data_IF_627570333128
#
_entry.id   IF_627570333128
#
_cell.length_a   1.000
_cell.length_b   1.000
_cell.length_c   1.000
_cell.angle_alpha   90.00
_cell.angle_beta   90.00
_cell.angle_gamma   90.00
#
_symmetry.space_group_name_H-M   'P 1'
#
loop_
_entity.id
_entity.type
_entity.pdbx_description
1 polymer ?
#
# COMPACT_ATOMS: atom_id res chain seq x y z
N UNK A 1 11.67 -20.63 -4.59
CA UNK A 1 11.45 -19.15 -4.50
C UNK A 1 10.10 -18.90 -5.05
N UNK A 2 8.98 -18.17 -3.98
CA UNK A 2 7.98 -17.75 -4.51
C UNK A 2 7.94 -16.40 -5.27
N UNK A 3 7.82 -16.58 -6.25
CA UNK A 3 7.51 -15.78 -7.28
C UNK A 3 6.09 -15.18 -7.90
N UNK A 4 5.42 -13.75 -7.73
CA UNK A 4 4.26 -13.36 -8.68
C UNK A 4 3.38 -13.96 -9.77
N UNK A 5 4.38 -14.73 -10.73
CA UNK A 5 3.78 -15.52 -11.61
C UNK A 5 3.46 -16.87 -10.96
N UNK A 6 3.55 -17.80 -9.86
CA UNK A 6 3.70 -18.81 -9.21
C UNK A 6 1.89 -18.61 -8.20
N UNK A 7 1.38 -17.06 -8.16
CA UNK A 7 0.26 -16.89 -7.30
C UNK A 7 -0.77 -16.94 -8.48
N UNK A 8 -2.28 -16.86 -7.90
CA UNK A 8 -3.13 -17.08 -8.67
C UNK A 8 -3.33 -15.80 -9.65
N UNK A 9 -2.90 -14.92 -9.25
CA UNK A 9 -3.14 -13.35 -10.05
C UNK A 9 -3.35 -13.52 -11.70
N UNK A 10 -4.23 -13.05 -11.84
CA UNK A 10 -4.33 -13.21 -13.94
C UNK A 10 -5.20 -14.48 -14.03
N UNK A 11 -4.84 -15.31 -12.89
CA UNK A 11 -5.71 -17.20 -13.41
C UNK A 11 -7.35 -17.42 -12.97
N UNK A 12 -8.23 -18.07 -13.80
CA UNK A 12 -9.93 -18.34 -13.48
C UNK A 12 -9.31 -19.05 -12.00
N UNK A 13 -9.86 -18.75 -10.94
CA UNK A 13 -9.81 -20.06 -9.74
C UNK A 13 -11.47 -19.56 -9.30
N UNK A 14 -12.17 -21.13 -8.59
CA UNK A 14 -13.64 -21.53 -8.28
C UNK A 14 -13.30 -20.71 -7.09
N UNK A 15 -14.46 -19.98 -6.52
CA UNK A 15 -14.23 -19.80 -5.45
C UNK A 15 -14.50 -21.02 -4.22
N UNK A 16 -13.71 -20.79 -2.86
CA UNK A 16 -13.67 -21.70 -2.28
C UNK A 16 -15.18 -21.82 -1.34
N UNK A 17 -15.39 -23.06 -1.20
CA UNK A 17 -16.64 -23.26 -0.87
C UNK A 17 -16.58 -23.90 0.92
N UNK A 18 -15.34 -23.48 1.20
CA UNK A 18 -14.63 -24.06 2.66
C UNK A 18 -13.54 -22.98 3.61
N UNK A 19 -13.72 -22.83 4.63
CA UNK A 19 -11.94 -22.32 5.03
C UNK A 19 -10.80 -22.89 4.19
N UNK A 20 -10.12 -21.97 3.76
CA UNK A 20 -8.77 -22.49 3.72
C UNK A 20 -7.44 -21.43 3.60
N UNK A 21 -6.67 -21.65 4.38
CA UNK A 21 -5.69 -20.41 4.67
C UNK A 21 -4.29 -21.03 3.63
N UNK A 22 -4.28 -22.03 3.01
CA UNK A 22 -3.34 -22.14 2.00
C UNK A 22 -3.66 -21.40 0.75
N UNK A 23 -4.66 -20.47 0.86
CA UNK A 23 -4.96 -19.62 -0.48
C UNK A 23 -3.94 -18.82 -0.19
N UNK A 24 -3.68 -18.11 0.92
CA UNK A 24 -2.63 -16.85 0.87
C UNK A 24 -1.17 -17.46 0.52
N UNK A 25 -0.66 -16.62 -0.33
CA UNK A 25 -0.09 -16.20 -0.97
C UNK A 25 1.02 -15.43 -0.99
N UNK A 26 2.44 -15.95 -0.61
CA UNK A 26 3.45 -14.98 0.13
C UNK A 26 4.70 -14.67 -1.43
N UNK A 27 4.66 -12.99 -1.29
CA UNK A 27 5.67 -12.21 -1.90
C UNK A 27 6.70 -11.95 -1.33
N UNK A 28 8.10 -12.57 -1.76
CA UNK A 28 9.17 -12.05 -1.09
C UNK A 28 9.05 -10.63 -1.06
N UNK A 29 9.50 -9.48 -0.56
CA UNK A 29 9.98 -8.44 -0.62
C UNK A 29 11.68 -7.83 -1.06
N UNK A 30 12.27 -8.96 -0.77
CA UNK A 30 13.81 -8.96 -1.16
C UNK A 30 13.75 -8.71 -2.81
N UNK A 31 12.97 -9.60 -3.35
CA UNK A 31 13.60 -9.37 -4.64
C UNK A 31 12.98 -7.47 -5.57
N UNK A 32 12.11 -7.40 -4.79
CA UNK A 32 11.43 -6.09 -5.66
C UNK A 32 12.35 -4.52 -4.82
N UNK A 33 13.18 -5.04 -3.40
CA UNK A 33 13.62 -4.10 -2.73
C UNK A 33 15.06 -3.67 -3.41
N UNK A 34 15.95 -5.29 -3.93
CA UNK A 34 17.17 -4.96 -4.74
C UNK A 34 17.06 -4.36 -5.73
N UNK A 35 15.64 -4.15 -6.38
CA UNK A 35 15.62 -3.66 -7.63
C UNK A 35 15.77 -2.07 -7.52
N UNK A 36 15.19 -1.64 -6.87
CA UNK A 36 15.22 -0.15 -6.31
C UNK A 36 16.16 0.11 -5.25
N UNK A 37 17.73 -0.62 -4.63
CA UNK A 37 18.73 -0.13 -4.03
C UNK A 37 17.96 0.09 -2.84
N UNK A 38 17.47 -0.72 -2.20
CA UNK A 38 16.67 -1.02 -0.58
C UNK A 38 17.66 -2.27 -0.25
N UNK A 39 18.10 -1.91 0.92
CA UNK A 39 19.10 -3.08 1.44
C UNK A 39 17.84 -3.13 2.83
N UNK A 40 17.60 -4.86 2.62
CA UNK A 40 16.53 -5.30 3.53
C UNK A 40 16.39 -5.53 4.76
N UNK A 41 18.01 -5.73 5.24
CA UNK A 41 19.32 -5.85 6.14
C UNK A 41 19.08 -5.07 7.09
N UNK A 42 18.98 -3.05 6.59
CA UNK A 42 19.03 -2.10 6.97
C UNK A 42 18.09 -0.77 6.21
N UNK A 43 16.59 -1.34 6.36
CA UNK A 43 15.43 -0.54 6.20
C UNK A 43 16.08 0.55 5.82
N UNK A 44 16.10 1.88 5.02
CA UNK A 44 15.92 3.29 5.26
C UNK A 44 14.71 3.87 5.91
N UNK A 45 13.69 3.01 6.16
CA UNK A 45 12.19 3.25 6.45
C UNK A 45 11.82 2.48 7.69
N UNK A 46 10.66 3.15 8.43
CA UNK A 46 9.81 2.05 9.18
C UNK A 46 8.44 2.75 8.57
N UNK A 47 7.56 1.24 8.67
CA UNK A 47 6.33 1.79 7.90
C UNK A 47 5.45 0.07 7.97
N UNK A 48 4.37 0.68 6.70
CA UNK A 48 3.55 -1.10 7.10
C UNK A 48 2.85 -0.76 6.07
N UNK A 49 1.78 -1.56 5.13
CA UNK A 49 0.94 -1.85 4.47
C UNK A 49 -0.31 -1.97 5.01
N UNK A 50 -1.35 -0.67 4.87
CA UNK A 50 -2.51 -1.08 5.70
C UNK A 50 -3.43 -1.58 4.21
N UNK A 51 -4.23 -2.77 4.55
CA UNK A 51 -4.94 -3.15 3.56
C UNK A 51 -6.58 -2.34 4.09
N UNK A 52 -7.62 -1.96 3.52
CA UNK A 52 -8.89 -2.62 4.05
C UNK A 52 -9.22 -3.47 3.28
N UNK A 53 -10.15 -3.93 4.00
CA UNK A 53 -11.32 -5.45 3.24
C UNK A 53 -12.20 -4.67 3.47
N UNK A 54 -13.20 -4.40 2.52
CA UNK A 54 -14.24 -4.23 2.57
C UNK A 54 -15.47 -5.44 2.23
N UNK A 55 -15.35 -6.36 2.00
CA UNK A 55 -16.27 -7.63 1.56
C UNK A 55 -15.46 -8.51 2.53
N UNK A 56 -15.98 -8.77 4.23
CA UNK A 56 -16.09 -9.08 5.03
C UNK A 56 -17.02 -10.05 5.38
N UNK A 57 -16.82 -11.28 5.23
CA UNK A 57 -18.10 -11.63 6.09
C UNK A 57 -17.74 -13.22 6.28
N UNK A 58 -18.60 -14.08 7.18
CA UNK A 58 -18.49 -15.51 7.90
C UNK A 58 -19.68 -15.77 8.59
N UNK A 59 -20.23 -17.01 8.82
CA UNK A 59 -21.18 -17.32 9.88
C UNK A 59 -21.21 -17.67 11.43
N UNK A 60 -22.02 -16.94 11.74
CA UNK A 60 -22.12 -17.53 13.27
C UNK A 60 -22.45 -18.44 13.90
N UNK A 61 -22.52 -18.86 14.83
CA UNK A 61 -21.94 -20.63 15.59
C UNK A 61 -23.65 -20.98 15.01
N UNK A 62 -24.92 -20.37 15.09
CA UNK A 62 -25.95 -21.12 14.31
C UNK A 62 -26.10 -20.43 13.11
N UNK A 63 -25.16 -19.91 12.30
CA UNK A 63 -24.91 -20.30 10.75
C UNK A 63 -25.48 -19.07 9.68
N UNK A 64 -25.79 -18.06 11.36
CA UNK A 64 -26.46 -16.78 10.83
C UNK A 64 -25.19 -15.50 9.92
N UNK A 65 -25.28 -15.64 8.80
CA UNK A 65 -24.47 -14.74 7.95
C UNK A 65 -24.17 -13.45 8.75
N UNK A 66 -22.68 -13.04 9.24
CA UNK A 66 -21.56 -12.01 10.02
C UNK A 66 -21.22 -11.11 8.77
N UNK A 67 -21.66 -9.83 8.76
CA UNK A 67 -20.84 -9.01 7.96
C UNK A 67 -20.05 -8.09 8.83
N UNK A 68 -18.70 -7.44 8.07
CA UNK A 68 -17.91 -6.31 9.07
C UNK A 68 -16.47 -5.95 7.77
N UNK A 69 -16.29 -5.27 8.10
CA UNK A 69 -15.01 -4.17 7.03
C UNK A 69 -13.54 -4.40 8.16
N UNK A 70 -12.85 -4.55 7.70
CA UNK A 70 -11.37 -4.91 8.56
C UNK A 70 -10.03 -3.88 7.94
N UNK A 71 -9.24 -2.98 9.10
CA UNK A 71 -8.26 -2.43 8.44
C UNK A 71 -7.81 -3.63 8.89
N UNK A 72 -6.62 -3.99 7.92
CA UNK A 72 -5.11 -5.05 8.23
C UNK A 72 -3.94 -4.48 7.90
N UNK A 73 -2.88 -4.45 9.27
CA UNK A 73 -1.87 -3.76 8.78
C UNK A 73 -0.79 -4.81 8.71
N UNK A 74 -0.11 -4.69 7.31
CA UNK A 74 1.27 -5.38 7.84
C UNK A 74 2.48 -5.02 7.76
N UNK A 75 3.78 -5.37 8.63
CA UNK A 75 4.42 -4.40 8.96
C UNK A 75 5.71 -4.28 7.77
N UNK A 76 6.27 -2.74 7.25
CA UNK A 76 7.22 -2.85 6.18
C UNK A 76 8.30 -4.10 6.43
N UNK A 77 8.27 -4.78 7.55
CA UNK A 77 9.83 -5.16 8.06
C UNK A 77 9.20 -6.85 7.82
N UNK A 78 7.95 -7.03 7.65
CA UNK A 78 7.65 -8.59 7.17
C UNK A 78 8.60 -8.66 5.95
N UNK A 79 9.18 -10.34 5.84
CA UNK A 79 10.00 -10.73 4.87
C UNK A 79 8.82 -11.28 3.77
N UNK A 80 7.82 -11.03 3.74
CA UNK A 80 6.73 -11.30 2.78
C UNK A 80 5.57 -10.23 2.79
N UNK A 81 5.12 -9.65 1.58
CA UNK A 81 4.10 -9.13 1.17
C UNK A 81 2.88 -10.08 0.98
N UNK A 82 1.86 -9.69 0.95
CA UNK A 82 0.36 -11.15 0.55
C UNK A 82 -0.07 -10.65 -0.72
N UNK A 83 -0.20 -11.63 -1.90
CA UNK A 83 -0.58 -11.19 -2.58
C UNK A 83 -2.60 -10.68 -2.79
N UNK A 84 -3.18 -9.87 -3.24
CA UNK A 84 -3.92 -9.05 -3.33
C UNK A 84 -5.39 -9.77 -3.45
N UNK A 85 -4.97 -10.93 -4.51
CA UNK A 85 -6.11 -11.67 -5.13
C UNK A 85 -5.78 -13.00 -4.44
N UNK A 86 -4.75 -13.82 -3.68
CA UNK A 86 -5.31 -14.87 -2.45
C UNK A 86 -5.58 -14.18 -1.55
N UNK A 87 -4.79 -12.95 -1.24
CA UNK A 87 -5.84 -12.58 0.54
C UNK A 87 -7.62 -12.75 -0.16
N UNK A 88 -8.20 -11.82 -1.27
CA UNK A 88 -9.38 -11.92 -1.70
C UNK A 88 -9.98 -13.54 -1.55
N UNK A 89 -9.30 -14.45 -2.23
CA UNK A 89 -9.81 -16.11 -2.13
C UNK A 89 -9.48 -16.13 -1.00
N UNK A 90 -8.74 -16.30 0.30
CA UNK A 90 -8.98 -16.41 1.49
C UNK A 90 -9.86 -15.55 2.26
N UNK A 91 -9.92 -14.31 2.33
CA UNK A 91 -11.36 -14.23 3.16
C UNK A 91 -12.82 -14.58 2.08
N UNK A 92 -12.51 -14.82 0.82
CA UNK A 92 -14.11 -15.62 0.54
C UNK A 92 -14.02 -16.92 1.14
N UNK A 93 -13.00 -18.25 1.56
CA UNK A 93 -12.36 -18.88 2.41
C UNK A 93 -13.75 -19.02 3.41
N UNK A 94 -13.97 -17.29 3.90
CA UNK A 94 -14.57 -17.91 5.57
C UNK A 94 -15.96 -17.49 5.39
N UNK A 95 -17.15 -17.20 4.06
CA UNK A 95 -18.21 -16.64 4.06
C UNK A 95 -18.97 -17.88 4.47
N UNK A 96 -18.29 -19.20 4.20
CA UNK A 96 -19.08 -20.36 4.82
C UNK A 96 -18.66 -21.17 6.07
N UNK A 97 -17.75 -20.25 6.96
CA UNK A 97 -16.97 -20.53 7.75
C UNK A 97 -17.88 -20.42 9.27
N UNK A 98 -17.80 -21.18 10.17
CA UNK A 98 -18.85 -20.65 11.60
C UNK A 98 -17.37 -20.50 12.35
N UNK A 99 -18.03 -19.42 13.09
CA UNK A 99 -16.94 -19.00 14.30
C UNK A 99 -17.99 -18.69 15.54
N UNK A 100 -17.70 -19.03 16.72
CA UNK A 100 -17.98 -18.99 17.76
C UNK A 100 -18.68 -17.19 18.38
N UNK A 101 -17.94 -16.35 17.80
CA UNK A 101 -18.10 -14.72 17.97
C UNK A 101 -17.01 -13.72 17.12
N UNK A 102 -17.18 -12.82 17.03
CA UNK A 102 -16.66 -11.82 15.77
C UNK A 102 -15.25 -12.17 15.96
N UNK A 103 -14.54 -12.17 17.85
CA UNK A 103 -13.31 -11.95 17.88
C UNK A 103 -12.49 -13.14 17.28
N UNK A 104 -12.73 -14.28 17.49
CA UNK A 104 -12.30 -15.66 17.18
C UNK A 104 -12.22 -15.46 15.77
N UNK A 105 -13.28 -14.88 14.90
CA UNK A 105 -12.78 -14.55 13.49
C UNK A 105 -11.67 -13.88 12.99
N UNK A 106 -11.63 -13.10 13.92
CA UNK A 106 -10.48 -11.98 13.94
C UNK A 106 -9.04 -12.49 14.51
N UNK A 107 -9.25 -12.89 15.42
CA UNK A 107 -7.68 -13.59 15.47
C UNK A 107 -7.35 -14.81 14.79
N UNK A 108 -8.12 -15.59 13.48
CA UNK A 108 -8.31 -16.50 12.80
C UNK A 108 -7.02 -15.76 11.74
N UNK A 109 -7.91 -14.53 10.91
CA UNK A 109 -7.44 -13.76 9.98
C UNK A 109 -6.07 -12.96 10.57
N UNK A 110 -6.26 -12.46 11.41
CA UNK A 110 -4.65 -12.14 12.06
C UNK A 110 -3.39 -13.31 12.53
N UNK A 111 -3.96 -14.61 12.51
CA UNK A 111 -3.05 -15.16 12.72
C UNK A 111 -2.35 -16.06 11.23
N UNK A 112 -3.42 -16.29 10.47
CA UNK A 112 -3.25 -16.55 9.23
C UNK A 112 -2.40 -15.52 8.43
N UNK A 113 -2.56 -14.61 8.77
CA UNK A 113 -1.96 -13.74 7.64
C UNK A 113 -0.76 -13.30 8.35
N UNK A 114 -0.35 -13.47 9.56
CA UNK A 114 0.66 -13.62 10.36
C UNK A 114 1.88 -14.50 9.62
N UNK A 115 1.10 -15.49 9.47
CA UNK A 115 1.87 -16.64 8.93
C UNK A 115 2.26 -16.23 7.84
N UNK A 116 1.34 -15.95 6.80
CA UNK A 116 1.53 -15.84 5.23
C UNK A 116 2.82 -14.59 5.35
N UNK A 117 2.89 -13.76 6.03
CA UNK A 117 3.41 -12.42 6.32
C UNK A 117 4.89 -12.77 6.46
N UNK A 118 5.22 -13.66 7.49
CA UNK A 118 6.03 -13.93 8.28
C UNK A 118 6.56 -12.47 9.45
N UNK A 119 5.48 -11.83 9.77
CA UNK A 119 5.66 -10.97 11.05
C UNK A 119 4.50 -10.97 11.69
N UNK A 120 4.35 -10.01 12.92
CA UNK A 120 3.25 -9.74 13.33
C UNK A 120 2.07 -8.99 12.48
N UNK A 121 0.88 -9.61 12.10
CA UNK A 121 -0.27 -8.75 11.04
C UNK A 121 -1.03 -8.44 12.58
N UNK A 122 -1.61 -6.92 12.29
CA UNK A 122 -2.74 -6.58 13.01
C UNK A 122 -3.60 -6.46 12.22
N UNK A 123 -5.10 -6.65 12.86
CA UNK A 123 -6.05 -6.78 12.37
C UNK A 123 -7.32 -5.96 13.26
N UNK A 124 -8.30 -5.02 12.59
CA UNK A 124 -8.81 -4.37 13.25
C UNK A 124 -10.10 -3.99 12.65
N UNK A 125 -11.40 -4.50 12.89
CA UNK A 125 -12.68 -4.33 12.72
C UNK A 125 -13.38 -2.75 12.84
N UNK A 126 -13.70 -2.50 11.54
CA UNK A 126 -14.01 -1.43 10.76
C UNK A 126 -13.65 -0.80 10.22
N UNK A 127 -14.10 0.79 9.73
CA UNK A 127 -13.74 1.65 8.66
C UNK A 127 -12.81 2.78 8.74
N UNK A 128 -12.07 3.26 8.06
CA UNK A 128 -11.07 4.98 8.50
C UNK A 128 -11.96 5.58 7.92
N UNK A 129 -12.44 6.77 8.71
CA UNK A 129 -12.64 8.35 8.09
C UNK A 129 -12.65 8.56 6.87
N UNK A 130 -13.74 8.82 6.08
CA UNK A 130 -13.85 9.58 4.79
C UNK A 130 -12.75 11.18 5.15
N UNK A 131 -12.23 11.19 4.19
CA UNK A 131 -11.60 12.77 4.13
C UNK A 131 -12.08 12.93 2.80
N UNK A 132 -12.46 14.28 2.59
CA UNK A 132 -13.15 15.18 1.05
C UNK A 132 -11.55 15.68 0.49
N UNK A 133 -10.64 15.94 1.30
CA UNK A 133 -9.54 16.93 1.22
C UNK A 133 -8.23 16.11 1.50
N UNK A 134 -7.16 16.19 0.60
CA UNK A 134 -5.59 15.51 0.82
C UNK A 134 -5.50 16.67 1.73
N UNK A 135 -4.44 16.57 2.73
CA UNK A 135 -3.68 17.12 3.57
C UNK A 135 -2.80 18.28 2.81
N UNK A 136 -2.17 19.29 3.14
CA UNK A 136 -1.16 19.81 2.59
C UNK A 136 -1.48 20.80 1.13
N UNK A 137 -0.52 21.04 0.74
CA UNK A 137 -0.78 21.75 -0.79
C UNK A 137 -0.94 20.64 -1.99
N UNK A 138 -1.65 20.56 -2.98
CA UNK A 138 -2.17 19.65 -3.79
C UNK A 138 -1.23 20.27 -4.82
N UNK A 139 -1.04 19.16 -5.50
CA UNK A 139 0.10 19.57 -6.76
C UNK A 139 -0.43 19.50 -8.22
N UNK A 140 -1.80 19.44 -8.23
CA UNK A 140 -2.66 18.86 -9.70
C UNK A 140 -3.20 20.13 -10.11
N UNK A 141 -3.13 20.90 -9.65
CA UNK A 141 -3.77 21.99 -10.44
C UNK A 141 -2.82 22.94 -11.34
N UNK A 142 -1.00 22.73 -11.48
CA UNK A 142 -0.16 23.44 -11.65
C UNK A 142 0.27 22.74 -12.86
N UNK A 143 0.39 24.23 -13.67
CA UNK A 143 0.43 24.12 -14.91
C UNK A 143 1.66 23.82 -15.64
N UNK A 144 1.46 22.29 -16.07
CA UNK A 144 3.09 21.71 -16.37
C UNK A 144 2.89 21.04 -17.29
N UNK A 145 4.08 21.28 -18.72
CA UNK A 145 3.57 20.06 -20.10
C UNK A 145 4.22 18.96 -19.13
N UNK A 146 3.36 17.60 -19.71
CA UNK A 146 4.26 16.34 -19.03
C UNK A 146 4.71 15.18 -20.67
N UNK A 147 5.77 15.27 -20.41
CA UNK A 147 6.56 14.74 -21.71
C UNK A 147 6.73 12.84 -21.69
N UNK A 148 6.94 12.68 -20.13
CA UNK A 148 7.70 11.03 -20.01
C UNK A 148 6.28 11.02 -19.03
N UNK A 149 5.92 8.79 -19.55
CA UNK A 149 4.91 8.85 -18.74
C UNK A 149 5.48 7.16 -17.81
N UNK A 150 6.52 6.94 -18.02
CA UNK A 150 7.20 5.65 -18.04
C UNK A 150 8.65 5.33 -18.32
N UNK A 151 9.79 4.73 -17.68
CA UNK A 151 9.76 4.42 -16.42
C UNK A 151 9.58 5.70 -15.35
N UNK A 152 9.65 5.28 -13.70
CA UNK A 152 10.12 6.01 -12.84
C UNK A 152 10.80 7.16 -13.43
N UNK A 153 11.26 8.59 -13.34
CA UNK A 153 11.54 9.36 -13.56
C UNK A 153 12.73 10.18 -12.68
N UNK A 154 13.19 9.87 -11.49
CA UNK A 154 13.72 10.34 -10.49
C UNK A 154 14.84 11.37 -10.61
N UNK A 155 15.41 11.92 -11.96
CA UNK A 155 15.93 13.28 -12.81
C UNK A 155 14.89 14.68 -12.72
N UNK A 156 13.31 14.16 -12.62
CA UNK A 156 13.15 15.53 -12.22
C UNK A 156 13.27 15.52 -10.57
N UNK A 157 13.14 15.02 -9.77
CA UNK A 157 13.30 15.12 -8.29
C UNK A 157 14.47 16.42 -7.86
N UNK A 158 14.81 17.25 -7.35
CA UNK A 158 15.27 18.61 -7.31
C UNK A 158 14.51 19.24 -5.98
N UNK A 159 15.79 19.68 -5.14
CA UNK A 159 14.99 20.84 -4.12
C UNK A 159 16.05 21.76 -3.60
N UNK A 160 15.26 22.95 -3.31
CA UNK A 160 16.43 24.09 -2.71
C UNK A 160 16.73 24.25 -1.65
N UNK A 161 18.02 23.79 -1.27
CA UNK A 161 19.27 23.90 -0.10
C UNK A 161 18.75 24.96 0.73
N UNK A 162 18.80 26.22 -0.41
CA UNK A 162 18.25 27.36 0.35
C UNK A 162 17.24 27.80 1.33
N UNK A 163 16.38 26.83 1.45
CA UNK A 163 15.16 26.84 1.69
C UNK A 163 14.59 25.68 2.42
N UNK A 164 14.82 25.67 3.88
CA UNK A 164 14.61 24.69 4.72
C UNK A 164 12.89 24.85 5.37
N UNK A 165 11.88 24.20 4.94
CA UNK A 165 10.40 23.70 5.22
C UNK A 165 10.19 22.56 6.23
N UNK A 166 8.86 22.82 6.67
CA UNK A 166 8.43 21.65 7.02
C UNK A 166 6.37 21.55 6.16
N UNK A 167 6.44 20.72 5.61
CA UNK A 167 4.96 20.76 4.52
C UNK A 167 4.47 19.66 4.62
N UNK A 168 3.44 19.62 3.97
CA UNK A 168 2.77 18.46 3.13
C UNK A 168 2.46 18.50 2.17
N UNK A 169 2.48 18.05 0.43
CA UNK A 169 2.85 18.05 -0.72
C UNK A 169 1.57 17.08 -0.89
N UNK A 170 0.55 16.65 -1.80
CA UNK A 170 -0.12 15.87 -2.30
C UNK A 170 -0.33 15.93 -3.82
N UNK A 171 -0.93 14.71 -4.20
CA UNK A 171 -0.98 14.59 -5.74
C UNK A 171 -2.28 13.59 -5.56
N UNK A 172 -3.90 13.74 -6.42
CA UNK A 172 -3.97 12.71 -6.74
C UNK A 172 -4.05 11.62 -8.14
N UNK A 173 -2.91 12.15 -8.51
CA UNK A 173 -2.47 12.22 -10.35
C UNK A 173 -1.73 10.55 -10.32
N UNK A 174 -1.21 9.95 -9.02
CA UNK A 174 -0.54 8.53 -8.63
C UNK A 174 -1.37 7.49 -9.76
N UNK A 175 -1.04 6.84 -10.88
CA UNK A 175 -1.13 6.14 -11.62
C UNK A 175 -0.14 5.18 -11.90
N UNK A 176 0.06 3.85 -11.49
CA UNK A 176 0.99 2.41 -12.15
C UNK A 176 0.17 1.65 -12.60
N UNK A 177 0.88 0.46 -13.32
CA UNK A 177 0.11 -0.92 -13.40
C UNK A 177 0.35 -1.83 -12.54
N UNK A 178 -0.56 -2.92 -12.57
CA UNK A 178 0.10 -4.10 -12.16
C UNK A 178 0.75 -4.79 -12.94
N UNK A 179 1.74 -5.58 -11.88
CA UNK A 179 3.37 -6.09 -12.83
C UNK A 179 2.64 -7.83 -13.47
N UNK A 180 1.41 -8.05 -12.98
CA UNK A 180 0.50 -9.63 -13.64
C UNK A 180 -0.30 -9.62 -13.98
N UNK A 181 -0.74 -8.42 -14.27
CA UNK A 181 -2.57 -7.94 -15.06
C UNK A 181 -2.36 -6.90 -15.99
N UNK A 182 -1.85 -6.25 -15.38
CA UNK A 182 -1.42 -4.81 -16.63
C UNK A 182 -2.53 -3.86 -16.50
N UNK A 183 -3.21 -4.46 -15.21
CA UNK A 183 -4.28 -3.37 -15.64
C UNK A 183 -3.94 -1.70 -14.62
N UNK A 184 -4.42 -0.74 -14.51
CA UNK A 184 -4.45 0.17 -14.11
C UNK A 184 -4.38 0.47 -12.57
N UNK A 185 -3.42 0.60 -11.91
CA UNK A 185 -4.04 1.30 -10.46
C UNK A 185 -3.74 2.74 -10.41
N UNK A 186 -4.44 2.81 -9.36
CA UNK A 186 -4.60 4.28 -9.05
C UNK A 186 -4.96 4.94 -7.49
N UNK A 187 -4.06 5.45 -7.54
CA UNK A 187 -3.73 6.33 -6.21
C UNK A 187 -3.91 7.93 -5.65
N UNK A 188 -4.20 8.44 -4.54
CA UNK A 188 -3.47 9.40 -3.89
C UNK A 188 -2.10 9.45 -3.28
N UNK A 189 -1.24 10.19 -3.55
CA UNK A 189 -0.42 10.16 -2.64
C UNK A 189 0.19 11.49 -1.63
N UNK A 190 0.85 10.92 -0.77
CA UNK A 190 1.02 12.53 0.11
C UNK A 190 2.61 12.23 0.76
N UNK A 191 3.56 13.01 0.54
CA UNK A 191 4.75 13.23 0.69
C UNK A 191 4.85 14.29 1.72
N UNK A 192 4.66 14.12 3.04
CA UNK A 192 4.94 14.96 4.22
C UNK A 192 6.74 15.11 4.43
N UNK A 193 6.97 16.05 4.52
CA UNK A 193 8.97 16.27 5.08
C UNK A 193 9.46 17.29 5.67
N UNK A 194 10.35 17.29 6.17
CA UNK A 194 11.21 18.49 6.69
C UNK A 194 12.35 18.55 6.23
N UNK A 195 12.72 19.71 5.29
CA UNK A 195 14.32 19.81 4.41
C UNK A 195 14.00 20.67 3.28
N UNK A 196 15.22 20.38 2.05
CA UNK A 196 15.39 21.35 1.21
C UNK A 196 14.01 21.68 0.64
N UNK A 197 13.44 22.87 0.36
CA UNK A 197 12.53 22.97 -0.25
C UNK A 197 11.87 21.55 -1.67
N UNK A 198 11.69 21.35 -1.26
CA UNK A 198 10.93 20.27 -3.10
C UNK A 198 10.44 20.75 -4.11
N UNK A 199 10.95 21.10 -5.01
CA UNK A 199 10.55 21.07 -6.43
C UNK A 199 9.02 21.02 -6.75
N UNK A 200 8.16 21.63 -6.94
CA UNK A 200 6.62 20.99 -7.32
C UNK A 200 6.39 20.17 -8.28
N UNK A 201 6.85 21.02 -9.45
CA UNK A 201 6.90 21.11 -10.68
C UNK A 201 7.70 19.50 -11.17
N UNK A 202 8.76 19.40 -10.65
CA UNK A 202 9.52 18.20 -10.73
C UNK A 202 9.10 16.86 -10.12
N UNK A 203 8.53 17.24 -8.94
CA UNK A 203 7.61 16.41 -8.08
C UNK A 203 6.51 15.93 -8.88
N UNK A 204 5.82 16.60 -9.15
CA UNK A 204 4.41 16.09 -10.06
C UNK A 204 4.99 15.67 -11.25
N UNK A 205 6.03 16.17 -12.18
CA UNK A 205 6.51 15.57 -13.46
C UNK A 205 7.11 14.05 -13.05
N UNK A 206 7.49 13.48 -11.74
CA UNK A 206 8.03 12.65 -11.16
C UNK A 206 6.94 11.17 -10.84
N UNK A 207 5.97 12.17 -10.36
CA UNK A 207 4.66 11.28 -9.85
C UNK A 207 3.86 10.68 -11.07
N UNK A 208 3.99 11.34 -12.06
CA UNK A 208 3.19 11.28 -13.22
C UNK A 208 3.73 10.30 -14.19
N UNK A 209 5.57 10.28 -14.08
CA UNK A 209 5.86 9.54 -14.92
C UNK A 209 6.03 7.77 -14.20
N UNK A 210 5.06 7.67 -13.58
CA UNK A 210 4.43 6.41 -13.13
C UNK A 210 3.48 5.67 -13.99
N UNK A 211 2.92 6.69 -14.59
CA UNK A 211 2.09 6.20 -15.64
C UNK A 211 1.79 4.91 -16.15
N UNK A 212 2.71 4.83 -16.73
CA UNK A 212 2.65 3.02 -17.88
C UNK A 212 3.54 2.29 -16.92
N UNK A 213 4.38 2.58 -15.74
CA UNK A 213 4.93 1.72 -15.39
C UNK A 213 4.29 0.62 -14.51
N UNK A 214 5.32 -0.35 -14.38
CA UNK A 214 4.33 -1.68 -14.01
C UNK A 214 5.30 -2.25 -12.26
N UNK A 215 4.18 -1.90 -11.55
CA UNK A 215 5.29 -2.25 -10.11
C UNK A 215 3.99 -2.55 -9.32
N UNK A 216 4.27 -3.19 -8.02
CA UNK A 216 3.66 -3.54 -6.59
C UNK A 216 3.67 -2.43 -6.21
N UNK A 217 2.51 -2.17 -5.53
CA UNK A 217 1.31 -0.42 -4.26
C UNK A 217 2.99 -0.04 -4.08
N UNK A 218 3.13 -1.71 -3.00
CA UNK A 218 4.21 -1.56 -2.10
C UNK A 218 5.46 -0.66 -2.37
N UNK A 219 5.75 -1.64 -3.21
CA UNK A 219 7.28 -1.17 -3.98
C UNK A 219 7.37 0.44 -4.55
N UNK A 220 6.52 0.81 -5.46
CA UNK A 220 5.83 2.23 -5.93
C UNK A 220 6.50 3.12 -4.61
N UNK A 221 6.07 2.60 -3.48
CA UNK A 221 5.99 3.90 -1.95
C UNK A 221 7.30 4.01 -1.90
N UNK A 222 8.23 2.47 -1.55
CA UNK A 222 9.57 2.56 -1.23
C UNK A 222 10.28 3.08 -2.21
N UNK A 223 10.06 2.86 -3.48
CA UNK A 223 10.77 3.68 -5.02
C UNK A 223 10.93 5.54 -4.52
N UNK A 224 9.76 5.93 -4.66
CA UNK A 224 9.21 7.02 -3.87
C UNK A 224 9.82 7.56 -2.45
N UNK A 225 9.80 6.79 -1.64
CA UNK A 225 10.62 7.21 -0.26
C UNK A 225 12.31 6.93 -0.23
N UNK A 226 12.95 6.04 -1.06
CA UNK A 226 14.55 5.78 -1.44
C UNK A 226 14.52 7.48 -2.84
N UNK A 227 13.56 7.65 -3.58
CA UNK A 227 14.41 8.67 -4.36
C UNK A 227 14.55 10.08 -3.89
N UNK A 228 13.69 10.47 -3.39
CA UNK A 228 13.50 11.56 -2.48
C UNK A 228 14.50 11.89 -1.47
N UNK A 229 14.46 10.73 -0.78
CA UNK A 229 15.95 11.05 0.10
C UNK A 229 16.84 10.62 -0.67
N UNK A 230 17.57 10.20 -1.35
CA UNK A 230 18.21 10.19 -2.24
C UNK A 230 18.78 11.92 -2.82
N UNK A 231 17.62 12.52 -3.48
CA UNK A 231 17.82 13.83 -4.47
C UNK A 231 16.97 14.82 -3.55
N UNK A 232 16.70 14.57 -3.09
CA UNK A 232 16.03 15.54 -2.14
C UNK A 232 16.85 16.29 -0.66
N UNK A 233 17.44 15.15 -0.06
CA UNK A 233 18.22 15.12 1.05
C UNK A 233 17.07 15.47 2.66
N UNK A 234 15.88 15.50 2.47
CA UNK A 234 15.29 15.95 3.37
C UNK A 234 16.09 15.58 5.26
N UNK A 235 15.60 16.02 5.92
CA UNK A 235 15.85 15.58 7.58
C UNK A 235 15.22 14.68 7.86
N UNK A 236 13.92 14.76 7.89
CA UNK A 236 12.88 13.62 7.89
C UNK A 236 11.52 13.13 6.58
N UNK A 237 11.31 12.34 6.18
CA UNK A 237 10.55 12.21 5.02
C UNK A 237 9.16 11.33 5.34
N UNK A 238 8.14 11.03 4.93
CA UNK A 238 6.94 10.22 5.20
C UNK A 238 6.27 10.12 3.76
N UNK A 239 6.09 9.43 3.47
CA UNK A 239 5.62 9.20 1.79
C UNK A 239 4.12 8.28 2.49
N UNK A 240 2.96 8.53 1.90
CA UNK A 240 1.82 7.55 1.62
C UNK A 240 1.18 7.23 0.43
N UNK A 241 0.82 6.05 0.04
CA UNK A 241 -0.28 5.86 -1.26
C UNK A 241 -1.59 5.53 -0.51
N UNK A 242 -2.59 5.99 -1.05
CA UNK A 242 -3.74 5.07 -1.12
C UNK A 242 -4.26 4.67 -1.99
N UNK A 243 -4.31 3.83 -2.61
CA UNK A 243 -4.26 2.89 -3.46
C UNK A 243 -6.23 2.85 -3.32
N UNK A 244 -6.84 3.00 -4.73
CA UNK A 244 -8.27 2.29 -4.78
C UNK A 244 -8.64 1.29 -4.76
N UNK A 245 -9.28 0.63 -4.20
CA UNK A 245 -9.61 -1.33 -3.85
C UNK A 245 -9.51 -2.03 -5.58
N UNK A 246 -9.23 -2.83 -5.68
CA UNK A 246 -9.33 -3.78 -6.56
C UNK A 246 -10.12 -5.49 -5.48
N UNK A 247 -11.00 -5.77 -6.36
CA UNK A 247 -11.87 -7.24 -5.96
C UNK A 247 -12.56 -6.81 -4.20
N UNK A 248 -12.52 -5.84 -3.74
CA UNK A 248 -13.03 -5.51 -2.05
C UNK A 248 -11.94 -5.41 -1.25
N UNK A 249 -10.53 -5.12 -1.95
CA UNK A 249 -9.46 -4.94 -1.18
C UNK A 249 -8.76 -3.62 -1.97
N UNK A 250 -7.83 -2.63 -1.09
CA UNK A 250 -7.28 -1.32 -1.06
C UNK A 250 -5.90 -1.60 0.02
N UNK A 251 -4.71 -1.24 -0.96
CA UNK A 251 -3.65 -1.11 0.10
C UNK A 251 -3.15 0.11 0.18
N UNK A 252 -2.57 0.70 1.44
CA UNK A 252 -2.48 1.97 1.42
C UNK A 252 -0.81 1.95 2.40
N UNK A 253 0.14 1.48 1.57
CA UNK A 253 2.06 1.45 1.75
C UNK A 253 1.97 2.84 2.25
N UNK A 254 2.51 2.88 3.79
CA UNK A 254 3.34 4.05 4.38
C UNK A 254 4.28 4.04 4.71
N UNK A 255 5.26 4.70 4.33
CA UNK A 255 6.69 4.58 4.54
C UNK A 255 7.36 5.92 5.37
N UNK A 256 8.31 6.08 6.70
CA UNK A 256 8.73 7.07 6.91
C UNK A 256 10.03 7.12 7.32
N UNK A 257 10.41 8.30 8.00
CA UNK A 257 12.11 7.77 8.22
C UNK A 257 11.81 7.71 9.79
N UNK A 258 12.75 7.08 10.57
CA UNK A 258 13.39 6.49 11.38
C UNK A 258 12.53 7.40 12.74
N UNK A 259 11.98 7.25 14.21
CA UNK A 259 11.64 7.65 14.57
C UNK A 259 10.08 9.00 14.25
N UNK A 260 9.61 9.19 13.13
CA UNK A 260 8.45 9.27 12.71
C UNK A 260 7.47 8.07 13.24
N UNK A 261 6.67 8.65 13.81
CA UNK A 261 5.43 7.70 14.28
C UNK A 261 4.22 7.73 13.44
N UNK A 262 3.47 6.33 13.36
CA UNK A 262 2.37 6.42 12.01
C UNK A 262 1.71 7.75 12.62
N UNK A 263 0.60 8.07 11.79
CA UNK A 263 -0.33 8.91 11.95
C UNK A 263 -1.43 8.36 13.10
N UNK A 264 -2.21 9.07 14.27
CA UNK A 264 -2.55 9.06 15.07
C UNK A 264 -4.20 8.57 14.83
N UNK A 265 -4.34 8.92 13.34
CA UNK A 265 -6.22 8.64 12.95
C UNK A 265 -5.68 8.02 11.51
N UNK A 266 -6.46 7.12 10.97
CA UNK A 266 -5.93 6.47 9.58
C UNK A 266 -7.43 7.34 8.86
N UNK A 267 -7.29 7.38 7.47
CA UNK A 267 -8.17 7.68 7.08
C UNK A 267 -8.25 7.18 5.82
N UNK A 268 -9.60 7.21 4.95
CA UNK A 268 -9.86 6.95 3.66
C UNK A 268 -10.30 8.36 2.63
N UNK A 269 -9.56 8.32 1.53
CA UNK A 269 -10.19 8.85 0.33
C UNK A 269 -11.32 8.95 -0.14
N UNK A 270 -12.24 9.84 -1.31
CA UNK A 270 -13.08 9.59 -1.85
C UNK A 270 -13.21 8.35 -2.88
N UNK A 271 -12.34 8.05 -3.25
CA UNK A 271 -11.75 7.14 -4.45
C UNK A 271 -11.96 5.95 -3.80
N UNK A 272 -11.37 5.35 -2.37
CA UNK A 272 -11.16 4.19 -2.10
C UNK A 272 -12.35 3.26 -1.76
#
# INVERSE_FOLDING_TARGET
MNTPQDSSLGREVAYPSQYDPALLFPIPRRAAREEIGVDEANLPFVGHDRWQAYELSWLDRRGKPRVAVATVSVPCTSPNLIESKSFKLYLNSLNSTRFDDDEQARQRIAGDLSACAGAVVNVVFGVPLLVEAAEGESLDELDVAIERYGPPAPEYLSANAGQVVTETLSSALLKSNCPVTGQPDWASVSVRYRGPRIDREGLLRYLVSYREHAEFHEQCVERIFNELTLRCQPEWLEVEARYTRRGGLDINPWRASAGIEQPARTVRDLRQ
#
